data_IF_439541816577
#
_entry.id   IF_439541816577
#
_cell.length_a   1.000
_cell.length_b   1.000
_cell.length_c   1.000
_cell.angle_alpha   90.00
_cell.angle_beta   90.00
_cell.angle_gamma   90.00
#
_symmetry.space_group_name_H-M   'P 1'
#
loop_
_entity.id
_entity.type
_entity.pdbx_description
1 polymer ?
#
# COMPACT_ATOMS: atom_id res chain seq x y z
N UNK A 1 -23.14 -1.10 -3.05
CA UNK A 1 -22.41 -1.92 -4.00
C UNK A 1 -23.16 -2.37 -4.75
N UNK A 2 -23.38 -2.41 -6.17
CA UNK A 2 -24.59 -2.66 -7.33
C UNK A 2 -24.16 -3.69 -7.23
N UNK A 3 -25.54 -4.70 -7.30
CA UNK A 3 -26.14 -6.29 -7.97
C UNK A 3 -24.73 -6.20 -9.13
N UNK A 4 -24.31 -7.12 -8.99
CA UNK A 4 -24.03 -7.63 -10.92
C UNK A 4 -24.74 -8.42 -11.40
N UNK A 5 -25.97 -8.62 -11.52
CA UNK A 5 -26.57 -9.29 -12.22
C UNK A 5 -28.05 -8.68 -12.67
N UNK A 6 -28.53 -7.61 -11.83
CA UNK A 6 -29.90 -6.60 -12.21
C UNK A 6 -29.36 -5.56 -11.70
N UNK A 7 -28.19 -4.98 -11.44
CA UNK A 7 -27.90 -3.53 -11.52
C UNK A 7 -28.36 -2.75 -10.14
N UNK A 8 -29.18 -3.34 -9.24
CA UNK A 8 -30.10 -2.52 -8.10
C UNK A 8 -28.97 -2.02 -7.18
N UNK A 9 -29.14 -1.31 -6.34
CA UNK A 9 -28.17 -0.61 -5.45
C UNK A 9 -28.15 -1.68 -4.12
N UNK A 10 -29.70 -2.15 -3.81
CA UNK A 10 -29.90 -2.97 -2.47
C UNK A 10 -29.56 -4.09 -2.35
N UNK A 11 -28.47 -4.09 -1.54
CA UNK A 11 -27.42 -5.51 -1.56
C UNK A 11 -27.33 -5.65 0.01
N UNK A 12 -27.44 -6.60 0.49
CA UNK A 12 -27.33 -6.78 2.19
C UNK A 12 -25.81 -8.21 1.91
N UNK A 13 -25.27 -7.53 3.04
CA UNK A 13 -24.38 -8.55 3.69
C UNK A 13 -24.55 -9.45 4.53
N UNK A 14 -24.63 -10.58 4.15
CA UNK A 14 -25.07 -11.56 5.29
C UNK A 14 -23.95 -12.46 5.93
N UNK A 15 -22.79 -12.52 5.18
CA UNK A 15 -21.33 -13.17 5.70
C UNK A 15 -20.41 -12.44 5.45
N UNK A 16 -19.50 -11.93 6.88
CA UNK A 16 -18.22 -11.38 6.38
C UNK A 16 -17.44 -11.95 7.33
N UNK A 17 -15.94 -12.34 7.02
CA UNK A 17 -14.72 -12.93 7.16
C UNK A 17 -13.74 -12.33 7.15
N UNK A 18 -12.25 -12.71 7.86
CA UNK A 18 -11.04 -12.30 7.77
C UNK A 18 -11.00 -13.41 6.59
N UNK A 19 -9.90 -13.05 5.95
CA UNK A 19 -8.96 -13.87 4.73
C UNK A 19 -7.60 -14.00 4.38
N UNK A 20 -6.74 -14.39 4.05
CA UNK A 20 -5.34 -13.81 3.40
C UNK A 20 -4.37 -13.76 5.00
N UNK A 21 -4.64 -14.80 6.07
CA UNK A 21 -4.24 -14.11 7.24
C UNK A 21 -4.45 -12.37 7.91
N UNK A 22 -5.38 -11.97 7.68
CA UNK A 22 -5.87 -10.77 7.50
C UNK A 22 -6.13 -9.37 6.74
N UNK A 23 -5.61 -9.80 5.62
CA UNK A 23 -4.91 -8.92 4.53
C UNK A 23 -6.40 -8.61 3.55
N UNK A 24 -7.48 -8.97 3.87
CA UNK A 24 -8.05 -8.88 3.26
C UNK A 24 -9.99 -9.57 4.39
N UNK A 25 -11.06 -8.50 3.73
CA UNK A 25 -12.30 -9.01 4.26
C UNK A 25 -13.28 -9.72 3.24
N UNK A 26 -13.48 -11.06 2.95
CA UNK A 26 -14.46 -11.52 2.34
C UNK A 26 -16.08 -11.64 2.69
N UNK A 27 -16.69 -10.50 1.93
CA UNK A 27 -18.42 -10.74 2.13
C UNK A 27 -19.00 -11.45 1.28
N UNK A 28 -20.43 -11.87 1.48
CA UNK A 28 -20.97 -12.70 1.03
C UNK A 28 -22.34 -11.42 1.03
N UNK A 29 -22.91 -11.16 0.11
CA UNK A 29 -23.53 -10.31 -0.44
C UNK A 29 -25.12 -10.99 -0.88
N UNK A 30 -26.22 -10.47 -0.45
CA UNK A 30 -27.44 -11.00 -1.28
C UNK A 30 -28.22 -9.79 -1.82
N UNK A 31 -28.63 -9.77 -3.05
CA UNK A 31 -29.50 -8.91 -3.64
C UNK A 31 -31.11 -8.84 -2.98
N UNK A 32 -31.90 -7.76 -2.97
CA UNK A 32 -32.85 -7.22 -2.34
C UNK A 32 -33.99 -7.56 -3.48
N UNK A 33 -33.33 -7.34 -4.49
CA UNK A 33 -34.67 -7.24 -6.00
C UNK A 33 -34.42 -8.49 -6.51
N UNK A 34 -33.51 -9.19 -6.83
CA UNK A 34 -33.08 -10.34 -7.73
C UNK A 34 -32.77 -11.67 -6.57
N UNK A 35 -32.66 -11.76 -5.40
CA UNK A 35 -32.22 -12.25 -4.43
C UNK A 35 -30.91 -13.27 -4.94
N UNK A 36 -30.59 -13.36 -5.71
CA UNK A 36 -29.06 -13.15 -6.08
C UNK A 36 -27.85 -13.26 -5.00
N UNK A 37 -27.07 -14.18 -5.18
CA UNK A 37 -25.81 -13.92 -3.58
C UNK A 37 -24.50 -13.72 -4.56
N UNK A 38 -23.79 -13.07 -4.12
CA UNK A 38 -22.49 -12.55 -5.02
C UNK A 38 -20.87 -12.92 -3.97
N UNK A 39 -20.05 -12.99 -3.68
CA UNK A 39 -18.93 -12.19 -2.80
C UNK A 39 -17.98 -11.13 -3.49
N UNK A 40 -17.88 -10.36 -2.63
CA UNK A 40 -16.88 -9.24 -2.70
C UNK A 40 -15.55 -9.99 -1.84
N UNK A 41 -14.35 -9.32 -2.13
CA UNK A 41 -13.43 -8.97 -1.22
C UNK A 41 -12.95 -7.58 -1.40
N UNK A 42 -12.30 -6.84 -0.13
CA UNK A 42 -11.86 -5.94 0.24
C UNK A 42 -10.74 -6.41 0.74
N UNK A 43 -9.55 -5.31 0.11
CA UNK A 43 -8.38 -5.22 0.47
C UNK A 43 -8.34 -4.12 0.35
N UNK A 44 -6.80 -3.81 1.30
CA UNK A 44 -6.45 -2.34 2.05
C UNK A 44 -5.44 -1.89 0.52
N UNK A 45 -6.35 -0.91 -0.30
CA UNK A 45 -5.40 -0.44 -1.15
C UNK A 45 -4.01 0.24 -0.52
N UNK A 46 -2.48 -0.30 -1.07
CA UNK A 46 -1.44 0.50 -0.07
C UNK A 46 -0.84 0.81 -1.25
N UNK A 47 -1.08 2.39 -1.66
CA UNK A 47 -0.23 2.83 -3.46
C UNK A 47 0.93 3.59 -2.64
N UNK A 48 2.06 3.70 -2.97
CA UNK A 48 2.99 4.29 -1.98
C UNK A 48 3.10 5.45 -3.06
N UNK A 49 3.73 6.98 -1.83
CA UNK A 49 3.33 7.89 -2.70
C UNK A 49 4.06 8.69 -3.44
N UNK A 50 3.68 9.44 -4.33
CA UNK A 50 4.86 10.07 -5.48
C UNK A 50 5.54 11.12 -4.65
N UNK A 51 7.10 10.75 -4.88
CA UNK A 51 8.10 11.86 -4.28
C UNK A 51 8.31 13.16 -4.90
N UNK A 52 7.89 14.26 -4.29
CA UNK A 52 8.28 15.65 -4.30
C UNK A 52 9.48 15.97 -4.14
N UNK A 53 10.32 16.31 -5.33
CA UNK A 53 11.98 16.47 -4.94
C UNK A 53 12.13 18.08 -4.65
N UNK A 54 13.38 18.60 -4.32
CA UNK A 54 13.58 19.72 -4.05
C UNK A 54 13.51 20.80 -5.23
N UNK A 55 13.16 20.81 -6.26
CA UNK A 55 13.12 21.53 -7.02
C UNK A 55 11.99 20.93 -7.54
N UNK A 56 10.47 20.63 -6.74
CA UNK A 56 9.44 21.08 -7.11
C UNK A 56 9.04 19.57 -8.03
N UNK A 57 8.96 18.88 -8.58
CA UNK A 57 9.30 18.12 -9.61
C UNK A 57 8.95 16.60 -8.62
N UNK A 58 7.74 16.31 -9.43
CA UNK A 58 6.86 15.06 -8.70
C UNK A 58 7.38 13.52 -10.10
N UNK A 59 8.21 12.28 -9.01
CA UNK A 59 8.08 11.22 -10.13
C UNK A 59 7.50 10.39 -8.68
N UNK A 60 7.54 9.48 -9.18
CA UNK A 60 7.08 8.21 -9.12
C UNK A 60 7.72 7.68 -7.68
N UNK A 61 7.62 6.95 -6.52
CA UNK A 61 8.53 6.17 -5.47
C UNK A 61 9.34 5.18 -6.14
N UNK A 62 10.62 5.11 -6.81
CA UNK A 62 11.94 4.19 -7.28
C UNK A 62 12.74 3.49 -5.62
N UNK A 63 12.16 2.26 -5.49
CA UNK A 63 13.22 1.52 -4.72
C UNK A 63 14.58 1.42 -5.10
N UNK A 64 14.83 1.36 -6.32
CA UNK A 64 16.25 0.89 -6.45
C UNK A 64 16.78 2.37 -6.43
N UNK A 65 16.15 3.37 -6.76
CA UNK A 65 16.90 4.71 -6.20
C UNK A 65 17.32 5.09 -4.80
N UNK A 66 16.29 4.56 -3.99
CA UNK A 66 16.50 4.47 -2.47
C UNK A 66 17.51 3.66 -1.96
N UNK A 67 17.40 2.05 -2.65
CA UNK A 67 18.64 1.18 -1.78
C UNK A 67 19.93 1.62 -2.99
N UNK A 68 19.60 2.24 -4.23
CA UNK A 68 21.19 2.52 -4.39
C UNK A 68 21.77 4.11 -3.94
N UNK A 69 21.00 4.82 -3.29
CA UNK A 69 21.13 5.80 -2.67
C UNK A 69 22.04 5.39 -1.29
N UNK A 70 21.09 4.32 -0.70
CA UNK A 70 21.56 3.38 0.25
C UNK A 70 23.01 2.97 0.57
N UNK A 71 23.42 2.10 0.08
CA UNK A 71 24.58 1.54 -0.03
C UNK A 71 25.33 2.28 -0.81
N UNK A 72 25.48 3.25 -1.37
CA UNK A 72 26.64 4.66 -1.72
C UNK A 72 26.55 5.09 -0.20
N UNK A 73 25.78 5.47 0.58
CA UNK A 73 26.32 5.97 1.72
C UNK A 73 26.80 4.88 2.43
N UNK A 74 26.69 3.56 2.88
CA UNK A 74 26.91 3.13 3.41
C UNK A 74 28.28 2.53 2.70
N UNK A 75 28.88 2.40 1.60
CA UNK A 75 30.47 2.26 1.35
C UNK A 75 31.38 2.40 1.95
N UNK A 76 32.15 0.93 2.16
CA UNK A 76 33.00 0.71 2.97
C UNK A 76 32.59 0.63 5.17
N UNK A 77 31.45 0.55 4.78
CA UNK A 77 31.16 0.34 6.44
C UNK A 77 30.42 -1.45 6.34
N UNK A 78 30.28 -2.03 7.90
CA UNK A 78 30.29 -3.53 7.40
C UNK A 78 29.02 -3.38 7.99
N UNK A 79 27.99 -3.10 6.65
CA UNK A 79 26.34 -3.32 7.06
C UNK A 79 26.03 -4.74 6.09
N UNK A 80 25.33 -5.95 6.63
CA UNK A 80 24.64 -6.64 5.70
C UNK A 80 23.95 -6.10 4.74
N UNK A 81 23.46 -6.83 3.33
CA UNK A 81 22.50 -7.05 2.73
C UNK A 81 21.44 -6.83 3.17
N UNK A 82 21.08 -7.71 4.28
CA UNK A 82 19.96 -8.00 4.71
C UNK A 82 19.53 -7.27 5.66
N UNK A 83 20.30 -6.48 6.18
CA UNK A 83 20.00 -4.90 6.87
C UNK A 83 19.34 -3.89 5.96
N UNK A 84 19.87 -3.65 4.81
CA UNK A 84 19.56 -2.92 4.07
C UNK A 84 18.28 -3.43 3.34
N UNK A 85 17.95 -4.40 3.02
CA UNK A 85 16.65 -4.61 3.04
C UNK A 85 15.59 -4.63 4.18
N UNK A 86 16.24 -4.92 4.85
CA UNK A 86 14.66 -4.79 6.13
C UNK A 86 14.71 -2.90 6.32
N UNK A 87 15.43 -1.92 6.08
CA UNK A 87 15.52 -0.70 6.00
C UNK A 87 14.84 -0.29 4.83
N UNK A 88 14.55 -0.71 4.20
CA UNK A 88 13.92 -0.49 2.72
C UNK A 88 12.75 -0.51 2.85
N UNK A 89 12.91 -1.97 3.76
CA UNK A 89 10.80 -2.15 4.11
C UNK A 89 10.25 -1.92 4.66
N UNK A 90 11.00 -1.36 6.04
CA UNK A 90 10.29 -0.18 6.89
C UNK A 90 10.27 0.95 6.40
N UNK A 91 10.97 1.70 5.74
CA UNK A 91 10.63 2.99 4.52
C UNK A 91 9.47 2.59 3.84
N UNK A 92 9.44 1.73 3.07
CA UNK A 92 8.09 1.88 2.10
C UNK A 92 6.88 1.21 3.29
N UNK A 93 6.90 0.37 4.32
CA UNK A 93 5.41 0.27 5.41
C UNK A 93 5.18 1.43 5.63
N UNK A 94 6.05 2.66 6.32
CA UNK A 94 6.16 4.01 6.89
C UNK A 94 5.61 4.64 5.62
N UNK A 95 5.95 4.76 4.62
CA UNK A 95 5.13 5.91 3.46
C UNK A 95 4.09 5.28 2.42
N UNK A 96 3.82 3.85 3.08
CA UNK A 96 2.21 3.26 2.80
C UNK A 96 1.22 3.98 4.14
N UNK A 97 2.02 3.53 5.08
CA UNK A 97 1.35 4.00 6.44
C UNK A 97 0.81 5.35 6.31
N UNK A 98 1.62 6.48 5.87
CA UNK A 98 1.29 7.58 5.96
C UNK A 98 -0.32 8.21 5.21
N UNK A 99 -0.62 7.04 4.15
CA UNK A 99 -1.86 7.25 3.51
C UNK A 99 -1.67 8.44 2.61
N UNK A 100 -0.59 9.42 2.60
CA UNK A 100 -0.55 10.48 1.30
C UNK A 100 -0.23 9.97 0.17
N UNK A 101 -0.68 11.27 -0.75
CA UNK A 101 -0.89 10.90 -2.44
C UNK A 101 1.07 11.52 -2.88
N UNK A 102 1.54 12.43 -2.40
CA UNK A 102 2.51 13.08 -2.46
C UNK A 102 3.49 13.04 -0.84
N UNK A 103 4.85 12.90 -0.69
CA UNK A 103 5.50 13.22 0.07
C UNK A 103 6.99 14.00 -0.62
N UNK A 104 7.69 14.61 0.13
CA UNK A 104 8.55 14.97 0.06
C UNK A 104 9.76 14.54 0.20
N UNK A 105 10.95 14.47 -1.13
CA UNK A 105 12.04 13.84 -0.61
C UNK A 105 13.09 14.10 0.49
N UNK A 106 13.08 15.15 1.64
CA UNK A 106 13.47 15.38 2.69
C UNK A 106 12.79 14.74 3.38
N UNK A 107 11.48 14.32 3.31
CA UNK A 107 10.51 13.23 4.31
C UNK A 107 11.54 11.59 4.24
N UNK A 108 11.73 11.58 3.26
CA UNK A 108 12.28 9.66 2.95
C UNK A 108 13.90 10.14 3.22
N UNK A 109 14.50 11.34 3.17
CA UNK A 109 16.70 11.15 3.54
C UNK A 109 16.02 10.93 5.32
N UNK A 110 15.17 12.18 6.10
CA UNK A 110 15.05 11.96 7.67
C UNK A 110 14.56 10.41 7.77
N UNK A 111 13.80 9.30 7.30
CA UNK A 111 13.81 8.03 7.36
C UNK A 111 14.54 7.24 6.92
N UNK A 112 15.36 7.64 6.05
CA UNK A 112 16.73 6.78 6.06
C UNK A 112 17.63 7.16 7.25
N UNK A 113 17.54 8.03 7.76
CA UNK A 113 18.65 8.43 9.01
C UNK A 113 18.17 8.16 10.23
N UNK A 114 16.88 7.56 10.62
CA UNK A 114 16.32 7.09 11.95
C UNK A 114 16.60 5.92 11.40
#
# INVERSE_FOLDING_TARGET
MHCPFCFAVDTKVIDSRLVGEGSSVRRRRQCLVCNERFTTFEVAELVMPRVVKSNDVREPFNEDKLRSGMLKALEKRPVSADDVEMAVNHIKTHLRGTGEREVASKMIGNLVME
#
